data_IF_160590303771
#
_entry.id   IF_160590303771
#
_cell.length_a   1.000
_cell.length_b   1.000
_cell.length_c   1.000
_cell.angle_alpha   90.00
_cell.angle_beta   90.00
_cell.angle_gamma   90.00
#
_symmetry.space_group_name_H-M   'P 1'
#
loop_
_entity.id
_entity.type
_entity.pdbx_description
1 polymer ?
#
# COMPACT_ATOMS: atom_id res chain seq x y z
N UNK A 1 7.81 -14.93 -29.89
CA UNK A 1 7.80 -14.81 -29.07
C UNK A 1 7.71 -15.44 -28.37
N UNK A 2 7.57 -15.84 -27.68
CA UNK A 2 7.45 -15.80 -26.42
C UNK A 2 8.16 -15.31 -25.43
N UNK A 3 8.20 -13.88 -25.94
CA UNK A 3 9.13 -13.55 -25.29
C UNK A 3 8.36 -12.32 -24.76
N UNK A 4 7.08 -12.35 -25.36
CA UNK A 4 6.37 -10.85 -24.53
C UNK A 4 6.54 -10.10 -23.24
N UNK A 5 6.44 -11.12 -22.06
CA UNK A 5 7.28 -11.08 -20.70
C UNK A 5 8.50 -10.17 -21.10
N UNK A 6 9.58 -10.44 -22.23
CA UNK A 6 10.72 -9.92 -21.92
C UNK A 6 10.86 -9.11 -22.32
N UNK A 7 9.48 -8.26 -23.31
CA UNK A 7 9.11 -6.79 -23.49
C UNK A 7 8.94 -5.72 -23.14
N UNK A 8 8.77 -6.19 -21.76
CA UNK A 8 8.41 -5.09 -20.56
C UNK A 8 9.10 -5.52 -19.72
N UNK A 9 9.38 -4.15 -18.80
CA UNK A 9 10.06 -4.37 -17.84
C UNK A 9 9.84 -3.37 -16.80
N UNK A 10 10.48 -2.93 -15.49
CA UNK A 10 9.97 -2.08 -14.57
C UNK A 10 11.03 -0.88 -14.94
N UNK A 11 10.01 0.09 -15.02
CA UNK A 11 11.10 1.50 -15.31
C UNK A 11 10.94 2.01 -13.91
N UNK A 12 10.29 1.80 -13.34
CA UNK A 12 10.19 2.63 -11.84
C UNK A 12 9.44 1.74 -10.54
N UNK A 13 10.68 1.55 -9.76
CA UNK A 13 10.32 0.92 -8.26
C UNK A 13 10.14 1.54 -7.52
N UNK A 14 8.87 1.73 -6.93
CA UNK A 14 8.81 2.60 -5.38
C UNK A 14 8.07 1.52 -4.42
N UNK A 15 9.10 1.89 -3.15
CA UNK A 15 8.71 0.93 -2.20
C UNK A 15 8.40 2.03 -1.17
N UNK A 16 7.80 1.89 -0.32
CA UNK A 16 6.85 3.11 1.03
C UNK A 16 6.73 1.57 1.99
N UNK A 17 7.08 2.40 3.25
CA UNK A 17 6.32 1.89 4.56
C UNK A 17 5.93 2.82 5.03
N UNK A 18 4.44 3.15 5.91
CA UNK A 18 3.81 3.63 6.34
C UNK A 18 3.26 2.83 7.37
N UNK A 19 4.00 3.68 8.80
CA UNK A 19 3.92 3.10 10.30
C UNK A 19 2.48 3.61 10.71
N UNK A 20 1.20 3.47 11.28
CA UNK A 20 0.49 4.35 12.05
C UNK A 20 0.72 4.91 13.26
N UNK A 21 0.70 6.35 13.46
CA UNK A 21 1.24 7.52 14.63
C UNK A 21 0.19 8.09 14.71
N UNK A 22 -1.01 7.67 15.29
CA UNK A 22 -2.36 8.26 15.58
C UNK A 22 -2.13 9.70 16.52
N UNK A 23 -2.36 10.70 15.89
CA UNK A 23 -3.08 11.72 16.74
C UNK A 23 -3.99 11.54 17.64
N UNK A 24 -4.41 12.67 18.87
CA UNK A 24 -5.21 12.08 19.81
C UNK A 24 -6.57 12.17 19.00
N UNK A 25 -7.10 10.94 19.47
CA UNK A 25 -8.82 10.52 19.13
C UNK A 25 -8.65 10.69 17.48
N UNK A 26 -7.49 10.16 16.81
CA UNK A 26 -7.04 9.11 15.83
C UNK A 26 -6.75 8.07 15.41
N UNK A 27 -8.09 7.01 14.76
CA UNK A 27 -7.70 5.46 15.06
C UNK A 27 -6.36 5.20 13.62
N UNK A 28 -5.85 4.29 14.28
CA UNK A 28 -4.67 3.92 13.30
C UNK A 28 -4.77 3.67 11.58
N UNK A 29 -5.81 3.23 10.90
CA UNK A 29 -6.08 3.65 9.41
C UNK A 29 -6.11 5.17 9.10
N UNK A 30 -6.63 5.86 9.92
CA UNK A 30 -7.05 7.19 9.61
C UNK A 30 -5.49 7.78 9.52
N UNK A 31 -4.59 7.71 10.80
CA UNK A 31 -3.46 7.72 10.98
C UNK A 31 -2.72 7.60 9.64
N UNK A 32 -2.75 6.46 8.99
CA UNK A 32 -2.59 5.84 7.70
C UNK A 32 -2.51 6.48 6.33
N UNK A 33 -4.17 7.11 6.48
CA UNK A 33 -4.28 7.27 5.66
C UNK A 33 -3.97 8.99 5.35
N UNK A 34 -3.99 10.01 6.53
CA UNK A 34 -3.35 11.00 6.82
C UNK A 34 -1.92 11.12 6.26
N UNK A 35 -0.98 10.42 6.50
CA UNK A 35 0.08 9.67 6.52
C UNK A 35 0.73 10.03 5.02
N UNK A 36 -0.19 8.93 4.21
CA UNK A 36 0.00 8.92 2.80
C UNK A 36 -0.40 10.05 1.68
N UNK A 37 -1.55 10.76 2.33
CA UNK A 37 -1.83 12.03 1.70
C UNK A 37 -1.20 12.96 1.96
N UNK A 38 -0.12 13.20 3.17
CA UNK A 38 0.33 14.52 3.41
C UNK A 38 1.92 14.11 3.53
N UNK A 39 2.42 12.94 3.27
CA UNK A 39 3.93 12.38 3.17
C UNK A 39 4.46 11.98 2.14
N UNK A 40 3.70 10.97 1.86
CA UNK A 40 3.97 10.21 0.80
C UNK A 40 4.54 10.67 -0.51
N UNK A 41 3.96 11.69 -0.83
CA UNK A 41 4.92 12.21 -2.38
C UNK A 41 4.81 11.24 -3.56
N UNK A 42 3.68 10.31 -3.49
CA UNK A 42 3.57 9.41 -4.96
C UNK A 42 2.58 9.89 -5.58
N UNK A 43 3.07 10.14 -7.40
CA UNK A 43 2.83 10.44 -8.39
C UNK A 43 1.94 9.03 -8.52
N UNK A 44 0.39 8.59 -8.30
CA UNK A 44 -0.28 7.56 -8.11
C UNK A 44 -0.79 6.85 -9.59
N UNK A 45 -0.26 7.95 -9.85
CA UNK A 45 -0.72 7.88 -12.10
C UNK A 45 0.19 7.51 -13.10
N UNK A 46 1.25 7.67 -12.31
CA UNK A 46 2.51 7.19 -13.26
C UNK A 46 2.74 5.66 -13.07
N UNK A 47 1.82 4.59 -12.11
CA UNK A 47 2.35 3.35 -11.61
C UNK A 47 1.00 2.47 -12.23
N UNK A 48 1.50 1.14 -13.34
CA UNK A 48 0.87 0.29 -13.33
C UNK A 48 0.12 -0.64 -12.61
N UNK A 49 0.92 -1.00 -11.53
CA UNK A 49 1.03 -2.15 -10.73
C UNK A 49 1.21 -1.66 -9.17
N UNK A 50 0.36 -2.12 -8.06
CA UNK A 50 0.82 -1.63 -6.82
C UNK A 50 0.25 -2.84 -6.32
N UNK A 51 1.44 -3.17 -5.45
CA UNK A 51 1.09 -4.51 -4.55
C UNK A 51 1.34 -3.84 -2.76
N UNK A 52 0.16 -4.40 -2.37
CA UNK A 52 0.07 -3.40 -1.31
C UNK A 52 -0.17 -4.65 0.21
N UNK A 53 0.86 -4.88 0.82
CA UNK A 53 0.83 -5.44 2.46
C UNK A 53 0.16 -4.63 3.52
N UNK A 54 -0.74 -5.08 4.16
CA UNK A 54 -1.37 -4.83 5.58
C UNK A 54 -0.83 -5.16 6.90
N UNK A 55 0.02 -5.13 7.52
CA UNK A 55 0.64 -6.12 8.40
C UNK A 55 0.28 -5.37 10.16
N UNK A 56 0.07 -6.06 10.91
CA UNK A 56 -0.89 -5.80 12.45
C UNK A 56 0.12 -6.61 13.40
N UNK A 57 -0.10 -6.53 14.50
CA UNK A 57 0.78 -7.86 14.96
C UNK A 57 -0.84 -8.80 15.46
N UNK A 58 -0.95 -10.13 15.77
CA UNK A 58 -1.54 -10.78 15.70
C UNK A 58 -2.34 -10.85 17.30
N UNK A 59 -2.58 -10.18 18.00
CA UNK A 59 -3.58 -9.90 18.92
C UNK A 59 -4.07 -8.21 19.09
N UNK A 60 -3.39 -7.57 17.84
CA UNK A 60 -4.29 -6.23 17.49
C UNK A 60 -4.99 -6.76 15.75
N UNK A 61 -5.63 -7.61 15.42
CA UNK A 61 -5.54 -7.88 14.28
C UNK A 61 -6.62 -6.96 13.27
N UNK A 62 -6.06 -6.65 12.58
CA UNK A 62 -7.03 -5.93 11.24
C UNK A 62 -8.39 -6.42 11.15
N UNK A 63 -9.35 -5.35 11.88
CA UNK A 63 -10.36 -5.37 11.80
C UNK A 63 -11.31 -5.23 10.56
N UNK A 64 -12.25 -6.05 9.77
CA UNK A 64 -13.12 -5.99 8.25
C UNK A 64 -13.32 -4.51 8.01
N UNK A 65 -13.71 -3.22 8.84
CA UNK A 65 -13.85 -2.38 8.52
C UNK A 65 -12.87 -1.77 8.08
N UNK A 66 -11.89 -1.96 9.10
CA UNK A 66 -9.98 -1.18 8.74
C UNK A 66 -10.01 -1.62 7.18
N UNK A 67 -9.79 -2.87 6.79
CA UNK A 67 -9.46 -3.71 5.69
C UNK A 67 -10.05 -3.03 4.47
N UNK A 68 -11.41 -2.64 4.60
CA UNK A 68 -12.53 -2.20 3.34
C UNK A 68 -11.93 -0.67 3.37
N UNK A 69 -12.01 -0.07 4.43
CA UNK A 69 -11.52 1.51 4.45
C UNK A 69 -9.92 1.58 3.43
N UNK A 70 -9.28 0.71 3.93
CA UNK A 70 -7.58 0.71 3.36
C UNK A 70 -7.84 0.43 1.92
N UNK A 71 -8.54 -0.88 1.92
CA UNK A 71 -8.66 -0.77 0.17
C UNK A 71 -9.40 -0.25 -0.39
N UNK A 72 -10.74 0.46 0.14
CA UNK A 72 -11.34 1.69 -0.67
C UNK A 72 -10.12 3.00 -0.98
N UNK A 73 -9.74 3.63 0.07
CA UNK A 73 -8.67 4.06 -0.43
C UNK A 73 -7.67 4.30 -1.07
N UNK A 74 -6.70 2.78 -1.37
CA UNK A 74 -5.86 2.80 -2.01
C UNK A 74 -6.10 2.72 -3.52
N UNK A 75 -7.30 1.84 -3.53
CA UNK A 75 -8.06 1.82 -4.89
C UNK A 75 -8.53 2.65 -5.42
N UNK A 76 -8.78 3.90 -4.51
CA UNK A 76 -9.01 4.91 -5.74
C UNK A 76 -8.25 5.88 -5.83
N UNK A 77 -7.01 5.74 -5.20
CA UNK A 77 -5.76 6.63 -5.40
C UNK A 77 -5.12 6.24 -6.59
N UNK A 78 -4.78 4.58 -6.75
CA UNK A 78 -4.20 3.93 -7.88
C UNK A 78 -5.53 3.41 -8.60
N UNK A 79 -6.59 4.02 -8.85
CA UNK A 79 -7.68 3.97 -9.79
C UNK A 79 -7.32 3.36 -11.52
N UNK A 80 -6.18 3.84 -11.70
CA UNK A 80 -5.76 3.32 -13.09
C UNK A 80 -4.68 2.38 -13.08
N UNK A 81 -4.09 1.88 -11.94
CA UNK A 81 -3.31 0.72 -11.71
C UNK A 81 -3.58 -0.87 -11.72
N UNK A 82 -3.16 -1.53 -11.86
CA UNK A 82 -3.56 -3.58 -11.18
C UNK A 82 -3.13 -3.03 -10.24
N UNK A 83 -4.13 -3.32 -9.03
CA UNK A 83 -3.74 -3.86 -7.39
C UNK A 83 -4.00 -4.87 -7.06
N UNK A 84 -3.30 -5.33 -6.21
CA UNK A 84 -3.23 -6.32 -5.18
C UNK A 84 -3.06 -6.01 -3.97
N UNK A 85 -3.41 -6.66 -2.84
CA UNK A 85 -3.15 -6.79 -1.72
C UNK A 85 -3.45 -7.58 -0.76
N UNK A 86 -2.62 -7.82 0.20
CA UNK A 86 -2.86 -9.22 1.12
C UNK A 86 -2.21 -8.82 2.40
N UNK A 87 -2.56 -9.56 3.42
CA UNK A 87 -2.24 -9.08 5.23
C UNK A 87 -1.18 -10.22 5.63
N UNK A 88 -0.50 -9.34 7.11
CA UNK A 88 0.61 -10.30 7.33
C UNK A 88 0.41 -9.95 8.51
N UNK A 89 1.24 -10.54 9.62
CA UNK A 89 1.65 -10.30 10.97
C UNK A 89 3.04 -10.08 11.52
N UNK A 90 3.16 -9.37 12.09
CA UNK A 90 4.51 -8.98 12.99
C UNK A 90 4.00 -8.55 14.23
N UNK A 91 4.71 -9.29 15.40
CA UNK A 91 4.51 -9.06 16.57
C UNK A 91 5.09 -7.67 17.22
N UNK A 92 6.11 -7.12 16.56
CA UNK A 92 6.31 -5.85 17.08
C UNK A 92 6.06 -4.78 16.84
N UNK A 93 5.01 -4.61 16.27
CA UNK A 93 4.05 -3.43 15.61
C UNK A 93 3.27 -3.18 16.94
N UNK A 94 2.79 -4.39 17.62
CA UNK A 94 1.72 -4.38 18.90
C UNK A 94 0.77 -3.32 18.46
N UNK A 95 0.15 -2.28 18.93
CA UNK A 95 -1.73 -1.48 17.96
C UNK A 95 -0.54 -1.15 16.73
N UNK A 96 0.09 -1.08 16.41
CA UNK A 96 0.32 -0.20 15.10
C UNK A 96 -0.01 -1.23 13.88
N UNK A 97 -0.20 -0.56 13.20
CA UNK A 97 -0.55 -1.26 11.22
C UNK A 97 0.36 -0.28 10.90
N UNK A 98 1.07 -1.87 9.91
CA UNK A 98 1.93 -1.25 8.74
C UNK A 98 1.77 -1.60 7.38
N UNK A 99 1.89 -0.45 6.74
CA UNK A 99 1.29 -0.76 5.25
C UNK A 99 2.09 -0.23 4.44
N UNK A 100 2.80 -1.36 3.63
CA UNK A 100 3.72 -1.88 2.70
C UNK A 100 3.48 -0.97 1.12
N UNK A 101 3.84 -0.68 0.82
CA UNK A 101 3.75 -0.31 -1.02
C UNK A 101 4.77 -0.73 -1.94
N UNK A 102 4.50 -1.25 -2.80
CA UNK A 102 5.89 -1.87 -3.92
C UNK A 102 4.64 -1.21 -5.18
N UNK A 103 5.10 0.33 -5.95
CA UNK A 103 4.25 0.38 -6.89
C UNK A 103 5.49 0.23 -8.07
N UNK A 104 5.04 -0.12 -9.27
CA UNK A 104 5.65 -0.18 -10.46
C UNK A 104 5.33 0.26 -11.63
N UNK A 105 5.77 0.60 -12.49
CA UNK A 105 5.86 1.26 -14.15
C UNK A 105 6.64 0.17 -15.11
N UNK A 106 5.45 -0.20 -15.91
CA UNK A 106 6.32 -1.20 -17.10
C UNK A 106 6.00 -0.50 -18.60
N UNK A 107 7.33 -0.40 -19.30
CA UNK A 107 7.44 -0.16 -20.25
C UNK A 107 7.79 -1.11 -21.80
N UNK A 108 7.26 -1.09 -23.05
CA UNK A 108 7.59 -1.82 -23.79
C UNK A 108 9.40 -1.24 -24.14
N UNK A 109 9.51 -2.76 -24.40
CA UNK A 109 10.73 -2.27 -25.17
C UNK A 109 11.63 -2.13 -26.61
#
# INVERSE_FOLDING_TARGET
MKDNVKNQQARAVLKRRIISFPNDGELRVESIIREFEDYAMIDCKQYDKVVLQFITASVYPLKKSELCQLVSFFANKFHKAEYTWETGTDEKLGEKLLVQLLCSCFSPL
#
